data_IF_291100965325
#
_entry.id   IF_291100965325
#
_cell.length_a   1.000
_cell.length_b   1.000
_cell.length_c   1.000
_cell.angle_alpha   90.00
_cell.angle_beta   90.00
_cell.angle_gamma   90.00
#
_symmetry.space_group_name_H-M   'P 1'
#
loop_
_entity.id
_entity.type
_entity.pdbx_description
1 polymer ?
#
# COMPACT_ATOMS: atom_id res chain seq x y z
N UNK A 1 -8.24 9.19 2.72
CA UNK A 1 -6.73 9.62 3.02
C UNK A 1 -6.25 8.64 4.01
N UNK A 2 -4.84 8.24 4.22
CA UNK A 2 -4.49 7.27 5.35
C UNK A 2 -2.95 8.13 5.64
N UNK A 3 -2.44 8.04 7.11
CA UNK A 3 -1.85 7.78 7.58
C UNK A 3 -0.87 6.52 8.76
N UNK A 4 0.02 6.08 8.15
CA UNK A 4 0.07 5.02 9.69
C UNK A 4 1.64 5.97 10.35
N UNK A 5 1.60 5.47 11.38
CA UNK A 5 2.25 5.78 12.56
C UNK A 5 2.83 4.55 13.16
N UNK A 6 3.77 4.75 14.27
CA UNK A 6 4.55 3.97 15.02
C UNK A 6 4.85 4.73 16.48
N UNK A 7 4.17 4.18 17.71
CA UNK A 7 4.36 4.57 19.21
C UNK A 7 4.91 3.49 19.83
N UNK A 8 6.20 4.77 20.33
CA UNK A 8 7.53 3.80 21.35
C UNK A 8 7.08 4.33 22.24
N UNK A 9 8.45 3.69 23.14
CA UNK A 9 8.38 4.39 24.62
C UNK A 9 9.06 5.79 24.50
N UNK A 10 9.80 6.14 23.45
CA UNK A 10 10.21 7.47 23.18
C UNK A 10 9.27 8.53 23.17
N UNK A 11 8.20 8.08 22.07
CA UNK A 11 7.14 9.11 21.50
C UNK A 11 6.78 8.60 20.37
N UNK A 12 5.66 8.71 19.51
CA UNK A 12 5.04 8.74 18.46
C UNK A 12 5.32 9.06 17.11
N UNK A 13 6.13 8.15 16.09
CA UNK A 13 6.88 8.64 15.44
C UNK A 13 5.27 8.47 13.72
N UNK A 14 5.28 9.49 13.41
CA UNK A 14 4.33 9.86 12.39
C UNK A 14 4.91 9.96 10.79
N UNK A 15 4.32 8.87 10.00
CA UNK A 15 4.64 8.61 8.66
C UNK A 15 3.52 10.09 7.73
N UNK A 16 4.16 9.56 6.61
CA UNK A 16 3.11 10.76 5.60
C UNK A 16 1.75 10.53 5.18
N UNK A 17 1.40 11.48 4.98
CA UNK A 17 -0.33 11.26 4.32
C UNK A 17 -0.35 11.01 2.92
N UNK A 18 -0.74 9.76 2.81
CA UNK A 18 -1.45 9.25 1.67
C UNK A 18 -2.61 8.82 1.11
N UNK A 19 -3.08 9.35 -0.12
CA UNK A 19 -4.33 9.17 -0.39
C UNK A 19 -4.07 7.82 -1.36
N UNK A 20 -5.22 6.90 -1.04
CA UNK A 20 -5.47 5.72 -1.12
C UNK A 20 -6.80 5.83 -2.77
N UNK A 21 -6.53 4.19 -3.18
CA UNK A 21 -6.90 4.08 -4.17
C UNK A 21 -8.06 2.96 -3.58
N UNK A 22 -9.37 3.78 -3.76
CA UNK A 22 -10.67 2.57 -3.66
C UNK A 22 -11.94 2.71 -4.69
N UNK A 23 -12.45 1.29 -4.78
CA UNK A 23 -13.07 0.65 -5.52
C UNK A 23 -13.05 0.76 -6.94
N UNK A 24 -11.92 0.82 -7.38
CA UNK A 24 -11.49 1.01 -8.55
C UNK A 24 -12.14 -0.52 -9.43
N UNK A 25 -12.60 -0.30 -10.36
CA UNK A 25 -13.41 -1.65 -10.94
C UNK A 25 -11.89 -2.64 -11.89
N UNK A 26 -10.95 -1.96 -12.32
CA UNK A 26 -10.04 -2.89 -12.70
C UNK A 26 -9.13 -3.39 -11.73
N UNK A 27 -9.06 -2.87 -10.53
CA UNK A 27 -8.18 -3.33 -9.44
C UNK A 27 -8.90 -4.26 -8.40
N UNK A 28 -10.32 -3.99 -8.18
CA UNK A 28 -11.37 -4.72 -7.04
C UNK A 28 -12.81 -5.42 -7.23
N UNK A 29 -12.99 -5.63 -7.13
CA UNK A 29 -14.61 -6.15 -7.58
C UNK A 29 -15.73 -5.46 -6.69
N UNK A 30 -14.91 -5.06 -5.85
CA UNK A 30 -15.89 -4.43 -4.56
C UNK A 30 -15.85 -2.81 -4.62
N UNK A 31 -16.87 -2.37 -4.63
CA UNK A 31 -17.34 -0.73 -4.54
C UNK A 31 -16.50 0.09 -3.66
N UNK A 32 -16.21 -0.63 -2.44
CA UNK A 32 -15.36 0.25 -1.55
C UNK A 32 -13.83 -0.63 -1.09
N UNK A 33 -13.67 -1.46 -2.15
CA UNK A 33 -12.59 -2.03 -1.96
C UNK A 33 -10.92 -1.43 -1.96
N UNK A 34 -10.00 -1.31 -1.21
CA UNK A 34 -8.98 -0.55 -1.32
C UNK A 34 -8.15 -1.58 -1.99
N UNK A 35 -7.69 -1.28 -3.10
CA UNK A 35 -6.26 -1.07 -4.08
C UNK A 35 -4.94 -0.27 -4.45
N UNK A 36 -4.58 0.11 -3.09
CA UNK A 36 -3.37 0.68 -3.50
C UNK A 36 -3.59 2.12 -2.89
N UNK A 37 -2.30 3.19 -2.52
CA UNK A 37 -1.86 4.19 -1.94
C UNK A 37 -1.21 4.91 -3.11
N UNK A 38 -1.21 6.28 -3.22
CA UNK A 38 0.08 7.55 -3.49
C UNK A 38 0.55 8.21 -2.44
N UNK A 39 1.54 8.12 -2.63
CA UNK A 39 2.35 9.30 -1.67
C UNK A 39 3.02 10.35 -2.65
N UNK A 40 2.84 12.31 -3.13
CA UNK A 40 3.48 12.74 -3.30
C UNK A 40 3.01 14.30 -3.11
N UNK A 41 4.31 15.21 -3.26
CA UNK A 41 4.73 16.30 -2.41
C UNK A 41 2.91 17.24 -2.47
N UNK A 42 2.45 16.95 -3.50
CA UNK A 42 1.51 17.95 -4.02
C UNK A 42 -0.21 17.29 -3.80
N UNK A 43 -0.32 16.03 -3.44
CA UNK A 43 -1.21 15.31 -2.99
C UNK A 43 -2.22 16.04 -1.92
N UNK A 44 -1.88 16.85 -0.97
CA UNK A 44 -2.52 17.87 -0.01
C UNK A 44 -2.29 18.94 0.25
N UNK A 45 -2.45 20.19 0.53
CA UNK A 45 -2.50 21.08 0.93
C UNK A 45 -1.34 21.28 1.88
N UNK A 46 -0.70 21.94 2.39
CA UNK A 46 0.20 21.79 3.66
C UNK A 46 -0.53 22.21 4.88
N UNK A 47 -1.46 22.94 5.05
CA UNK A 47 -2.35 22.84 5.80
C UNK A 47 -3.00 21.48 6.03
N UNK A 48 -3.42 20.68 5.33
CA UNK A 48 -4.15 19.65 5.54
C UNK A 48 -3.14 18.70 5.74
N UNK A 49 -2.01 18.44 5.17
CA UNK A 49 -1.35 17.25 5.69
C UNK A 49 -0.89 17.54 7.44
N UNK A 50 -0.65 19.18 7.80
CA UNK A 50 0.03 19.30 8.96
C UNK A 50 -1.11 19.00 10.13
N UNK A 51 -2.84 19.41 9.76
CA UNK A 51 -3.46 18.79 10.42
C UNK A 51 -4.11 17.46 10.84
N UNK A 52 -3.54 16.84 9.83
CA UNK A 52 -3.52 15.08 9.75
C UNK A 52 -2.78 14.86 10.50
N UNK A 53 -1.31 15.14 10.35
CA UNK A 53 0.07 14.81 11.05
C UNK A 53 -0.37 15.19 12.90
N UNK A 54 -1.11 16.41 12.92
CA UNK A 54 -0.95 16.72 14.64
C UNK A 54 -2.01 15.67 14.84
N UNK A 55 -3.04 15.64 14.14
CA UNK A 55 -4.18 14.48 14.74
C UNK A 55 -3.73 13.05 15.25
N UNK A 56 -2.76 12.60 14.33
CA UNK A 56 -1.85 11.42 14.26
C UNK A 56 -0.80 11.17 15.47
N UNK A 57 -0.29 12.40 15.64
CA UNK A 57 0.78 12.76 16.78
C UNK A 57 -0.05 12.38 17.80
N UNK A 58 -1.24 13.32 17.99
CA UNK A 58 -1.86 13.46 19.54
C UNK A 58 -2.53 12.19 19.55
N UNK A 59 -3.09 11.29 18.44
CA UNK A 59 -3.67 10.14 18.59
C UNK A 59 -2.74 8.83 19.38
N UNK A 60 -2.31 9.11 18.77
CA UNK A 60 -0.25 8.16 19.26
C UNK A 60 -0.02 8.23 20.55
N UNK A 61 -0.08 9.62 21.04
CA UNK A 61 0.46 9.98 22.30
C UNK A 61 -0.83 9.54 23.60
N UNK A 62 -1.99 9.76 23.26
CA UNK A 62 -3.11 9.19 23.65
C UNK A 62 -2.87 7.28 23.93
N UNK A 63 -2.70 6.75 22.95
CA UNK A 63 -2.78 5.67 23.16
C UNK A 63 -1.54 4.81 23.19
N UNK A 64 -0.01 5.79 23.30
CA UNK A 64 0.83 5.63 24.24
C UNK A 64 0.71 5.86 25.84
N UNK A 65 0.04 6.49 26.61
CA UNK A 65 -0.60 6.69 27.90
C UNK A 65 -1.64 5.73 28.45
N UNK A 66 -2.49 4.48 27.56
CA UNK A 66 -3.16 3.95 27.81
C UNK A 66 -2.82 2.46 27.33
N UNK A 67 -1.06 2.41 27.24
CA UNK A 67 -0.27 1.42 26.90
C UNK A 67 0.10 0.75 25.99
N UNK A 68 -0.43 1.36 24.92
CA UNK A 68 -0.37 0.63 23.65
C UNK A 68 1.15 1.10 23.00
N UNK A 69 1.76 0.13 22.31
CA UNK A 69 2.99 -0.01 21.69
C UNK A 69 3.13 -0.51 20.31
N UNK A 70 3.90 -0.16 19.38
CA UNK A 70 3.87 -0.61 18.08
C UNK A 70 3.46 0.41 16.75
N UNK A 71 2.86 -0.53 15.75
CA UNK A 71 2.34 0.25 14.34
C UNK A 71 0.90 0.26 14.59
N UNK A 72 0.14 1.56 14.29
CA UNK A 72 -0.90 1.70 13.59
C UNK A 72 -1.23 2.65 12.44
N UNK A 73 -2.48 2.58 12.07
CA UNK A 73 -2.76 3.55 10.38
C UNK A 73 -4.42 4.43 11.26
N UNK A 74 -4.18 5.58 10.89
CA UNK A 74 -5.34 6.02 11.24
C UNK A 74 -5.80 6.83 9.26
N UNK A 75 -6.83 6.20 9.26
CA UNK A 75 -7.68 6.50 8.09
C UNK A 75 -8.69 8.04 8.23
N UNK A 76 -8.50 9.07 6.96
CA UNK A 76 -9.17 10.05 7.13
C UNK A 76 -10.22 10.40 6.10
N UNK A 77 -11.32 11.19 6.30
CA UNK A 77 -12.35 11.50 5.28
C UNK A 77 -11.82 13.06 5.29
N UNK A 78 -11.44 13.54 3.76
CA UNK A 78 -11.73 15.18 3.58
C UNK A 78 -12.93 15.33 3.04
N UNK A 79 -13.44 16.01 3.26
CA UNK A 79 -14.70 17.00 2.66
C UNK A 79 -13.80 18.27 1.52
N UNK A 80 -14.23 17.75 0.65
CA UNK A 80 -13.79 18.41 -0.59
C UNK A 80 -13.98 19.56 -0.82
N UNK A 81 -15.32 19.85 -0.08
CA UNK A 81 -16.08 21.61 -0.21
C UNK A 81 -15.40 22.35 0.67
N UNK A 82 -15.32 21.71 2.02
CA UNK A 82 -14.69 22.88 3.01
C UNK A 82 -13.26 22.73 3.25
N UNK A 83 -12.50 21.83 2.74
CA UNK A 83 -11.23 21.26 3.46
C UNK A 83 -11.23 20.39 5.03
N UNK A 84 -12.26 20.01 5.60
CA UNK A 84 -12.13 19.69 6.80
C UNK A 84 -12.23 18.42 6.68
N UNK A 85 -11.24 18.12 7.58
CA UNK A 85 -10.32 16.53 7.61
C UNK A 85 -10.89 15.98 8.86
N UNK A 86 -11.75 14.58 8.90
CA UNK A 86 -12.40 13.64 10.18
C UNK A 86 -11.81 12.78 10.15
N UNK A 87 -11.31 12.15 11.22
CA UNK A 87 -11.02 10.75 11.56
C UNK A 87 -12.28 9.81 11.31
N UNK A 88 -11.86 8.91 10.47
CA UNK A 88 -12.84 7.39 10.05
C UNK A 88 -11.94 6.56 10.56
N UNK A 89 -11.27 5.80 10.81
CA UNK A 89 -10.97 4.59 11.45
C UNK A 89 -9.52 4.40 12.08
N UNK A 90 -9.65 3.39 13.03
CA UNK A 90 -8.38 2.98 13.91
C UNK A 90 -8.54 2.09 13.20
N UNK A 91 -6.38 1.35 12.59
CA UNK A 91 -6.36 -0.18 12.59
C UNK A 91 -4.87 0.00 12.99
N UNK A 92 -4.76 -0.35 14.91
CA UNK A 92 -3.65 -0.52 15.56
C UNK A 92 -3.02 -1.89 15.06
N UNK A 93 -2.73 -2.02 13.99
CA UNK A 93 -2.00 -2.92 13.44
C UNK A 93 -1.33 -2.34 12.12
N UNK A 94 -0.31 -3.57 11.47
CA UNK A 94 0.19 -3.65 10.25
C UNK A 94 -1.00 -3.82 9.11
N UNK A 95 -0.83 -2.89 7.85
CA UNK A 95 -2.02 -2.58 7.05
C UNK A 95 -1.41 -2.97 5.81
N UNK A 96 -2.60 -3.28 4.58
CA UNK A 96 -1.93 -2.96 3.16
C UNK A 96 -1.27 -2.20 2.68
N UNK A 97 -1.32 -0.67 3.74
CA UNK A 97 -0.39 0.50 3.00
C UNK A 97 1.40 0.69 3.66
N UNK A 98 1.39 -0.49 4.75
CA UNK A 98 2.57 -0.36 5.37
C UNK A 98 3.71 -0.80 4.33
N UNK A 99 3.50 -1.30 3.54
CA UNK A 99 4.83 -1.51 2.31
C UNK A 99 4.99 -0.37 1.51
N UNK A 100 4.38 0.50 1.77
CA UNK A 100 4.34 2.08 1.20
C UNK A 100 4.85 2.94 1.69
N UNK A 101 4.61 2.90 3.20
CA UNK A 101 5.46 3.74 4.02
C UNK A 101 6.36 3.33 4.91
N UNK A 102 7.17 2.30 4.45
CA UNK A 102 8.23 1.40 4.75
C UNK A 102 9.16 1.46 3.10
N UNK A 103 8.53 1.39 2.41
CA UNK A 103 9.25 1.39 0.81
C UNK A 103 9.49 2.97 0.45
N UNK A 104 8.32 3.70 0.58
CA UNK A 104 8.33 5.07 0.05
C UNK A 104 9.17 6.18 0.80
N UNK A 105 9.68 7.42 0.07
CA UNK A 105 10.00 8.06 0.71
C UNK A 105 11.62 8.12 1.66
N UNK A 106 10.65 7.50 2.81
CA UNK A 106 11.60 7.74 4.28
C UNK A 106 12.95 6.84 3.84
N UNK A 107 12.31 5.46 3.48
CA UNK A 107 13.57 4.66 3.28
C UNK A 107 14.57 4.62 2.57
N UNK A 108 14.76 5.42 1.69
CA UNK A 108 15.75 5.87 1.56
C UNK A 108 16.70 7.14 2.02
N UNK A 109 16.34 7.90 2.60
CA UNK A 109 16.62 8.84 3.81
C UNK A 109 17.03 8.49 4.89
N UNK A 110 16.07 7.68 5.88
CA UNK A 110 15.94 6.84 6.87
C UNK A 110 15.69 5.56 6.76
N UNK A 111 15.52 5.55 8.58
CA UNK A 111 15.24 3.98 8.61
C UNK A 111 13.58 4.03 8.22
N UNK A 112 12.99 2.44 7.77
CA UNK A 112 11.66 2.30 7.93
C UNK A 112 10.81 2.43 8.79
N UNK A 113 9.65 2.75 8.90
CA UNK A 113 9.14 3.22 9.98
C UNK A 113 8.49 1.75 10.73
N UNK A 114 8.40 0.56 10.00
CA UNK A 114 8.66 -0.78 10.49
C UNK A 114 10.19 -1.12 11.78
N UNK A 115 10.83 0.03 10.86
CA UNK A 115 11.90 -0.48 11.88
C UNK A 115 11.83 -0.07 13.66
N UNK A 116 10.87 1.08 13.93
CA UNK A 116 10.74 1.47 15.00
C UNK A 116 9.73 0.26 15.82
N UNK A 117 8.61 -0.76 14.96
CA UNK A 117 7.59 -1.00 15.54
C UNK A 117 8.85 -2.23 16.33
N UNK A 118 9.82 -2.70 14.87
CA UNK A 118 11.17 -3.71 15.87
C UNK A 118 11.47 -3.62 16.61
N UNK A 119 12.50 -2.59 17.16
CA UNK A 119 12.94 -2.23 17.71
C UNK A 119 11.99 -1.86 19.33
N UNK A 120 11.12 -1.63 18.68
CA UNK A 120 9.91 -1.21 20.60
C UNK A 120 9.99 -2.81 21.23
N UNK A 121 9.71 -3.97 20.14
CA UNK A 121 9.59 -5.01 20.57
C UNK A 121 11.10 -6.12 21.07
N UNK A 122 11.96 -5.77 20.03
CA UNK A 122 13.38 -6.29 20.66
C UNK A 122 14.15 -6.26 21.55
N UNK A 123 13.35 -5.33 22.97
CA UNK A 123 14.21 -5.22 24.12
C UNK A 123 15.54 -4.47 24.12
N UNK A 124 15.82 -4.25 22.96
CA UNK A 124 17.19 -2.90 22.80
C UNK A 124 16.95 -2.00 22.93
N UNK A 125 17.83 -1.48 24.29
CA UNK A 125 17.75 0.19 24.30
C UNK A 125 17.87 1.08 23.18
N UNK A 126 16.95 1.84 22.41
CA UNK A 126 17.29 3.01 22.08
C UNK A 126 16.93 4.44 22.38
N UNK A 127 17.03 5.35 21.58
CA UNK A 127 17.19 6.62 22.13
C UNK A 127 16.71 7.43 20.51
N UNK A 128 15.71 8.29 20.47
CA UNK A 128 15.09 9.17 19.27
C UNK A 128 14.76 10.61 19.62
N UNK A 129 15.17 11.23 18.70
CA UNK A 129 14.68 12.31 18.52
C UNK A 129 13.59 12.17 17.88
N UNK A 130 12.54 12.74 18.77
CA UNK A 130 11.36 12.33 18.30
C UNK A 130 10.28 13.35 17.35
N UNK A 131 11.08 14.55 18.05
CA UNK A 131 10.25 15.96 17.23
C UNK A 131 11.18 16.51 16.22
N UNK A 132 12.63 16.18 16.08
CA UNK A 132 13.52 15.90 14.73
C UNK A 132 13.07 14.91 13.81
N UNK A 133 12.87 13.87 14.38
CA UNK A 133 12.46 12.99 12.99
C UNK A 133 10.94 13.00 12.61
N UNK A 134 10.17 13.89 13.14
CA UNK A 134 8.71 14.25 13.06
C UNK A 134 8.91 15.47 11.86
N UNK A 135 9.71 16.15 12.29
CA UNK A 135 10.00 17.37 11.54
C UNK A 135 10.47 17.01 9.98
N UNK A 136 11.66 16.58 10.05
CA UNK A 136 12.24 16.26 9.09
C UNK A 136 11.17 14.89 7.92
N UNK A 137 10.69 14.16 8.58
CA UNK A 137 9.51 13.34 7.75
C UNK A 137 8.52 14.26 7.37
N UNK A 138 8.29 15.17 8.18
CA UNK A 138 6.90 15.92 7.23
C UNK A 138 7.57 17.28 6.07
N UNK A 139 8.74 17.38 5.98
CA UNK A 139 9.39 18.54 5.30
C UNK A 139 8.91 17.71 3.92
N UNK A 140 8.58 18.88 2.67
CA UNK A 140 7.81 18.54 1.54
C UNK A 140 8.90 17.77 0.74
N UNK A 141 10.11 18.24 0.65
CA UNK A 141 11.17 17.84 0.25
C UNK A 141 11.75 16.42 0.39
N UNK A 142 11.46 15.75 1.38
CA UNK A 142 11.79 14.59 1.88
C UNK A 142 9.98 13.47 1.49
N UNK A 143 9.36 14.04 0.89
CA UNK A 143 7.99 13.44 0.30
C UNK A 143 8.88 12.70 -1.11
N UNK A 144 8.75 11.84 -1.55
CA UNK A 144 8.77 11.17 -3.02
C UNK A 144 7.80 10.87 -3.20
N UNK A 145 7.81 11.11 -4.69
CA UNK A 145 6.45 10.71 -5.64
C UNK A 145 6.26 8.87 -5.98
N UNK A 146 5.59 8.56 -5.23
CA UNK A 146 5.48 6.67 -5.14
C UNK A 146 4.34 6.41 -5.07
N UNK A 147 3.90 5.39 -5.97
CA UNK A 147 2.09 4.30 -5.71
C UNK A 147 2.58 2.99 -5.75
N UNK A 148 1.76 2.28 -4.84
CA UNK A 148 1.25 1.04 -4.85
C UNK A 148 0.36 0.56 -5.76
N UNK A 149 0.14 -0.70 -6.42
CA UNK A 149 -1.65 -0.66 -6.76
C UNK A 149 -1.49 -2.25 -6.67
N UNK A 150 -2.31 -3.12 -5.65
CA UNK A 150 -2.78 -4.39 -5.67
C UNK A 150 -3.83 -4.48 -6.23
N UNK A 151 -3.17 -5.28 -7.34
CA UNK A 151 -4.25 -5.80 -8.21
C UNK A 151 -4.50 -7.57 -8.29
N UNK A 152 -6.23 -7.51 -7.91
CA UNK A 152 -6.47 -8.48 -7.50
C UNK A 152 -7.67 -8.95 -8.69
N UNK A 153 -8.01 -10.25 -8.54
CA UNK A 153 -9.11 -10.78 -9.49
C UNK A 153 -10.23 -10.77 -9.41
N UNK A 154 -10.79 -9.97 -10.42
CA UNK A 154 -11.89 -8.91 -10.25
C UNK A 154 -13.18 -9.78 -11.38
N UNK A 155 -13.01 -11.27 -11.68
CA UNK A 155 -14.22 -11.66 -12.05
C UNK A 155 -14.62 -12.67 -10.90
N UNK A 156 -16.37 -13.63 -11.40
CA UNK A 156 -16.45 -14.45 -10.55
C UNK A 156 -16.50 -15.26 -10.94
N UNK A 157 -15.04 -16.02 -11.04
CA UNK A 157 -14.69 -16.99 -11.21
C UNK A 157 -13.87 -17.64 -10.33
N UNK A 158 -13.51 -19.07 -9.97
CA UNK A 158 -12.79 -20.38 -9.22
C UNK A 158 -11.63 -20.94 -10.18
N UNK A 159 -10.81 -20.53 -10.21
CA UNK A 159 -9.15 -21.16 -11.60
C UNK A 159 -8.67 -21.73 -10.45
N UNK A 160 -7.92 -22.86 -10.61
CA UNK A 160 -6.44 -23.13 -10.23
C UNK A 160 -5.14 -22.48 -11.16
N UNK A 161 -4.15 -21.88 -10.67
CA UNK A 161 -3.71 -21.10 -11.77
C UNK A 161 -2.63 -21.78 -12.31
N UNK A 162 -2.62 -21.95 -13.67
CA UNK A 162 -1.23 -22.98 -13.85
C UNK A 162 -0.07 -22.07 -14.16
N UNK A 163 -0.27 -20.23 -14.95
CA UNK A 163 1.12 -19.34 -14.67
C UNK A 163 0.59 -17.93 -13.74
N UNK A 164 1.32 -17.57 -13.69
CA UNK A 164 2.03 -16.43 -12.70
C UNK A 164 3.37 -15.77 -13.20
N UNK A 165 3.53 -14.08 -13.44
CA UNK A 165 4.37 -13.55 -13.43
C UNK A 165 5.44 -13.39 -11.77
N UNK A 166 6.64 -13.58 -12.99
CA UNK A 166 7.73 -13.47 -11.24
C UNK A 166 7.92 -12.29 -11.13
N UNK A 167 7.96 -12.52 -9.47
CA UNK A 167 8.27 -11.24 -8.79
C UNK A 167 9.43 -10.77 -9.39
N UNK A 168 9.90 -9.40 -9.02
CA UNK A 168 10.80 -8.63 -9.48
C UNK A 168 10.59 -7.37 -10.46
N UNK A 169 11.75 -6.95 -10.83
CA UNK A 169 11.73 -5.39 -11.78
C UNK A 169 10.97 -5.83 -13.32
N UNK A 170 10.23 -5.54 -13.53
CA UNK A 170 9.52 -5.32 -15.13
C UNK A 170 9.55 -3.46 -15.84
N UNK A 171 9.61 -3.51 -16.98
CA UNK A 171 9.41 -2.88 -17.83
C UNK A 171 8.66 -2.58 -18.72
N UNK A 172 7.76 -1.34 -18.99
CA UNK A 172 7.06 -0.77 -20.20
C UNK A 172 7.82 -0.45 -21.06
N UNK A 173 7.98 -1.19 -22.29
CA UNK A 173 8.27 -0.41 -23.47
C UNK A 173 7.79 0.49 -23.94
N UNK A 174 7.82 1.04 -24.96
CA UNK A 174 7.66 2.28 -25.81
C UNK A 174 5.74 2.31 -26.65
N UNK A 175 5.67 0.89 -26.82
CA UNK A 175 4.71 0.39 -27.29
C UNK A 175 3.41 0.15 -25.97
N UNK A 176 4.33 0.02 -24.68
CA UNK A 176 2.95 -0.10 -23.62
C UNK A 176 3.51 -1.36 -23.30
N UNK A 177 3.74 -2.35 -23.89
CA UNK A 177 4.00 -3.84 -23.43
C UNK A 177 4.83 -3.81 -22.23
N UNK A 178 4.15 -4.89 -21.37
CA UNK A 178 5.27 -5.31 -19.76
C UNK A 178 5.71 -6.28 -20.04
N UNK A 179 7.15 -5.90 -19.55
CA UNK A 179 8.31 -7.54 -19.74
C UNK A 179 8.89 -7.44 -18.20
N UNK A 180 9.15 -8.79 -18.57
CA UNK A 180 9.96 -9.04 -17.28
C UNK A 180 11.50 -8.49 -17.71
N UNK A 181 12.10 -7.83 -16.68
CA UNK A 181 13.49 -7.27 -16.93
C UNK A 181 14.59 -7.88 -15.97
N UNK A 182 14.38 -8.01 -14.85
CA UNK A 182 15.47 -8.78 -13.96
C UNK A 182 15.06 -9.12 -12.94
N UNK A 183 15.54 -10.48 -12.10
CA UNK A 183 15.27 -10.20 -10.22
C UNK A 183 15.77 -9.50 -9.62
N UNK A 184 15.19 -8.90 -8.97
CA UNK A 184 15.55 -7.63 -8.21
C UNK A 184 14.23 -7.74 -6.42
N UNK A 185 14.72 -7.54 -5.32
CA UNK A 185 13.34 -7.48 -4.50
C UNK A 185 13.33 -6.06 -3.92
N UNK A 186 13.97 -5.02 -4.05
CA UNK A 186 13.88 -3.55 -3.04
C UNK A 186 13.43 -3.00 -4.58
N UNK A 187 12.43 -1.68 -3.83
CA UNK A 187 12.23 -1.07 -4.94
C UNK A 187 13.49 0.40 -5.59
N UNK A 188 14.18 0.23 -4.75
CA UNK A 188 15.44 1.12 -5.13
C UNK A 188 16.00 0.27 -6.28
N UNK A 189 15.69 -0.48 -6.56
CA UNK A 189 16.07 -1.14 -8.37
C UNK A 189 15.08 -0.68 -9.60
N UNK A 190 13.84 0.36 -8.86
CA UNK A 190 12.86 0.86 -9.59
C UNK A 190 13.80 2.47 -9.89
N UNK A 191 14.22 2.65 -11.55
CA UNK A 191 14.84 3.93 -11.43
C UNK A 191 14.58 4.86 -12.34
N UNK A 192 13.16 4.66 -13.01
CA UNK A 192 12.19 5.50 -14.06
C UNK A 192 10.65 4.88 -13.63
N UNK A 193 9.45 5.55 -14.24
CA UNK A 193 8.74 5.87 -14.09
C UNK A 193 7.99 4.39 -15.19
N UNK A 194 8.85 4.12 -15.95
CA UNK A 194 8.61 2.89 -17.32
C UNK A 194 9.34 1.68 -16.29
N UNK A 195 9.49 1.68 -14.84
CA UNK A 195 9.62 0.25 -13.98
C UNK A 195 8.72 -0.07 -13.14
N UNK A 196 8.96 -1.10 -12.79
CA UNK A 196 7.92 -1.11 -11.77
C UNK A 196 8.50 -2.50 -11.28
N UNK A 197 8.71 -2.57 -9.66
CA UNK A 197 8.86 -4.00 -8.67
C UNK A 197 7.61 -4.58 -8.67
N UNK A 198 7.36 -5.59 -9.10
CA UNK A 198 6.19 -6.63 -8.60
C UNK A 198 6.54 -7.86 -7.42
N UNK A 199 5.81 -8.22 -6.58
CA UNK A 199 5.39 -8.79 -5.83
C UNK A 199 4.47 -9.32 -6.01
N UNK A 200 4.88 -10.57 -6.49
CA UNK A 200 3.86 -12.23 -6.51
C UNK A 200 2.70 -12.88 -5.34
N UNK A 201 1.88 -12.76 -5.23
CA UNK A 201 1.33 -13.05 -3.89
C UNK A 201 0.31 -14.62 -5.01
N UNK A 202 0.14 -14.54 -5.51
CA UNK A 202 -0.75 -16.10 -5.97
C UNK A 202 0.00 -16.54 -7.21
N UNK A 203 0.44 -18.06 -6.74
CA UNK A 203 1.71 -18.62 -7.84
C UNK A 203 0.96 -19.70 -8.18
N UNK A 204 1.43 -20.51 -9.71
CA UNK A 204 1.17 -21.72 -9.74
C UNK A 204 0.51 -22.86 -8.72
N UNK A 205 -0.18 -23.19 -8.61
CA UNK A 205 -1.18 -24.04 -7.95
C UNK A 205 -1.77 -23.61 -7.04
N UNK A 206 -1.66 -22.01 -6.95
CA UNK A 206 -3.28 -21.45 -6.08
C UNK A 206 -4.09 -21.55 -6.77
N UNK A 207 -5.10 -20.89 -5.66
CA UNK A 207 -6.65 -20.75 -5.97
C UNK A 207 -6.66 -19.67 -6.58
N UNK A 208 -7.03 -19.12 -7.68
CA UNK A 208 -7.82 -17.97 -7.70
C UNK A 208 -8.92 -17.22 -7.63
N UNK A 209 -9.78 -16.58 -6.91
CA UNK A 209 -11.02 -16.67 -6.87
C UNK A 209 -11.32 -14.71 -6.75
N UNK A 210 -12.49 -14.22 -7.45
CA UNK A 210 -13.32 -13.49 -7.45
C UNK A 210 -12.81 -12.62 -5.86
N UNK A 211 -12.09 -11.21 -5.60
CA UNK A 211 -11.32 -10.34 -5.14
C UNK A 211 -9.53 -11.28 -4.73
N UNK A 212 -9.63 -11.64 -4.81
CA UNK A 212 -7.88 -13.22 -4.76
C UNK A 212 -6.86 -11.89 -4.85
N UNK A 213 -5.82 -11.44 -3.92
CA UNK A 213 -4.39 -10.49 -4.34
C UNK A 213 -3.99 -11.26 -5.49
N UNK A 214 -3.90 -11.00 -5.86
CA UNK A 214 -2.50 -11.92 -7.46
C UNK A 214 -1.95 -10.94 -7.03
N UNK A 215 -1.28 -9.81 -6.88
CA UNK A 215 -0.05 -8.91 -6.68
C UNK A 215 0.06 -7.40 -6.29
N UNK A 216 1.10 -7.08 -6.08
CA UNK A 216 1.65 -5.59 -5.53
C UNK A 216 2.40 -4.86 -6.55
N UNK A 217 2.33 -4.16 -7.33
CA UNK A 217 2.70 -3.58 -8.42
C UNK A 217 3.72 -2.07 -7.14
N UNK A 218 4.37 -2.09 -7.14
CA UNK A 218 5.27 -0.68 -6.88
C UNK A 218 5.77 0.10 -7.71
N UNK A 219 5.50 1.82 -7.58
CA UNK A 219 6.15 2.18 -8.80
C UNK A 219 6.52 3.79 -8.71
N UNK A 220 7.35 3.98 -9.13
CA UNK A 220 7.27 5.55 -9.33
C UNK A 220 6.22 6.66 -9.73
N UNK A 221 6.08 7.78 -9.12
CA UNK A 221 5.46 8.61 -10.42
C UNK A 221 3.66 8.32 -9.66
N UNK A 222 2.91 9.03 -10.00
CA UNK A 222 1.26 8.71 -10.08
C UNK A 222 0.46 7.78 -10.61
N UNK A 223 -0.20 6.99 -10.36
CA UNK A 223 -1.30 6.08 -11.13
C UNK A 223 -2.54 7.10 -11.46
N UNK A 224 -3.10 7.45 -10.05
CA UNK A 224 -4.06 8.42 -10.45
C UNK A 224 -4.18 10.34 -11.30
N UNK A 225 -5.27 10.38 -11.96
CA UNK A 225 -5.32 11.90 -12.32
C UNK A 225 -5.67 12.97 -11.31
N UNK A 226 -6.15 13.76 -11.73
CA UNK A 226 -6.78 14.72 -10.59
C UNK A 226 -7.88 14.62 -10.32
N UNK A 227 -9.04 14.24 -11.20
CA UNK A 227 -10.44 13.22 -11.03
C UNK A 227 -10.51 11.97 -10.39
N UNK A 228 -9.50 11.34 -9.60
CA UNK A 228 -9.58 10.20 -9.34
C UNK A 228 -9.94 8.85 -9.77
N UNK A 229 -9.45 9.28 -11.29
CA UNK A 229 -9.44 8.26 -12.50
C UNK A 229 -8.08 7.74 -12.77
N UNK A 230 -7.89 6.55 -13.32
CA UNK A 230 -6.69 5.53 -13.50
C UNK A 230 -5.57 6.68 -14.56
N UNK A 231 -4.79 6.52 -14.45
CA UNK A 231 -4.02 7.34 -15.37
C UNK A 231 -3.52 5.90 -16.78
N UNK A 232 -3.67 6.03 -17.88
CA UNK A 232 -3.55 5.27 -18.89
C UNK A 232 -2.36 4.52 -18.93
N UNK A 233 -1.17 5.20 -17.64
CA UNK A 233 0.16 4.18 -17.50
C UNK A 233 -0.26 2.88 -16.60
N UNK A 234 -1.00 3.55 -15.57
CA UNK A 234 -1.16 2.60 -14.75
C UNK A 234 -2.00 1.39 -15.12
N UNK A 235 -3.34 1.51 -15.91
CA UNK A 235 -3.91 0.78 -17.14
C UNK A 235 -3.65 -0.42 -17.55
N UNK A 236 -2.18 0.24 -18.13
CA UNK A 236 -1.04 -0.59 -18.81
C UNK A 236 -0.53 -1.58 -18.11
N UNK A 237 0.08 -0.92 -16.97
CA UNK A 237 0.35 -2.13 -15.88
C UNK A 237 0.04 -2.94 -15.25
N UNK A 238 -1.73 -2.22 -15.14
CA UNK A 238 -2.53 -3.91 -14.58
C UNK A 238 -2.97 -4.89 -15.86
N UNK A 239 -3.38 -4.43 -16.75
CA UNK A 239 -3.19 -4.83 -17.56
C UNK A 239 -2.12 -5.87 -18.23
N UNK A 240 -1.04 -5.40 -18.25
CA UNK A 240 0.20 -6.37 -18.72
C UNK A 240 0.47 -7.29 -17.81
N UNK A 241 0.35 -7.23 -16.83
CA UNK A 241 0.39 -8.46 -15.69
C UNK A 241 -0.74 -9.18 -14.93
N UNK A 242 -1.89 -8.32 -15.27
CA UNK A 242 -2.81 -9.19 -14.68
C UNK A 242 -3.09 -10.67 -16.24
N UNK A 243 -2.98 -9.52 -17.46
CA UNK A 243 -2.82 -11.16 -18.89
C UNK A 243 -1.70 -11.73 -18.63
N UNK A 244 -0.72 -11.81 -17.64
CA UNK A 244 -0.06 -13.16 -17.74
C UNK A 244 -0.62 -14.16 -16.56
N UNK A 245 -1.20 -13.79 -16.19
CA UNK A 245 -1.70 -14.82 -15.17
C UNK A 245 -3.11 -16.20 -16.32
N UNK A 246 -2.33 -17.38 -16.11
CA UNK A 246 -3.53 -18.12 -16.39
C UNK A 246 -3.65 -19.32 -15.43
N UNK A 247 -5.31 -19.97 -15.65
CA UNK A 247 -6.01 -20.93 -14.76
C UNK A 247 -6.66 -21.37 -15.63
N UNK A 248 -7.16 -22.72 -14.95
CA UNK A 248 -8.13 -23.63 -15.55
C UNK A 248 -9.16 -23.66 -14.19
N UNK A 249 -10.65 -23.27 -14.92
CA UNK A 249 -11.53 -23.46 -14.03
C UNK A 249 -11.67 -24.84 -13.58
N UNK A 250 -12.03 -24.36 -12.27
CA UNK A 250 -12.73 -25.37 -11.22
C UNK A 250 -14.17 -25.78 -12.03
N UNK A 251 -14.30 -27.25 -12.77
CA UNK A 251 -15.92 -27.91 -12.62
C UNK A 251 -16.03 -28.18 -11.56
N UNK A 252 -17.48 -28.30 -11.24
CA UNK A 252 -18.41 -28.49 -10.19
C UNK A 252 -18.03 -29.95 -9.52
N UNK A 253 -17.42 -31.09 -10.27
CA UNK A 253 -17.06 -32.14 -10.17
C UNK A 253 -15.63 -32.33 -9.39
N UNK A 254 -14.41 -30.80 -9.73
CA UNK A 254 -13.68 -31.02 -8.83
C UNK A 254 -13.93 -29.90 -7.42
N UNK A 255 -14.72 -29.59 -7.18
CA UNK A 255 -15.24 -28.91 -5.92
C UNK A 255 -15.36 -30.28 -4.67
N UNK A 256 -14.73 -29.81 -3.71
CA UNK A 256 -14.58 -30.39 -2.67
C UNK A 256 -16.71 -30.45 -2.50
N UNK A 257 -17.30 -31.45 -2.06
CA UNK A 257 -18.40 -31.83 -1.64
C UNK A 257 -18.22 -30.78 -0.21
N UNK A 258 -19.72 -29.75 0.06
CA UNK A 258 -19.45 -28.98 0.90
C UNK A 258 -18.78 -29.28 2.19
N UNK A 259 -17.70 -28.95 2.78
CA UNK A 259 -17.27 -28.73 3.92
C UNK A 259 -18.53 -27.51 4.74
N UNK A 260 -19.73 -27.83 4.95
CA UNK A 260 -20.12 -27.00 6.26
C UNK A 260 -19.03 -27.05 7.64
N UNK A 261 -18.96 -25.22 7.35
CA UNK A 261 -18.23 -24.99 8.55
C UNK A 261 -19.28 -24.56 9.80
N UNK A 262 -20.15 -25.66 10.55
CA UNK A 262 -20.63 -25.58 11.75
C UNK A 262 -19.71 -24.25 13.04
N UNK A 263 -19.76 -23.08 12.39
CA UNK A 263 -19.39 -22.44 13.67
C UNK A 263 -19.98 -22.71 14.51
N UNK A 264 -19.52 -23.42 15.83
CA UNK A 264 -19.84 -23.55 17.33
C UNK A 264 -19.60 -22.65 18.29
#
# INVERSE_FOLDING_TARGET
>A
SAIEACTTKNGTIVGPLMTELVGFPELTPYRGGWCGNEIFPDAFTQKLRNKARDYTFKFGEQLRKEGYRGYFELDFLTDQKSGELYLGELNPRITGASSMTNHAAFAHADAPLFLFHLLEFSNVPFELDIDELNARWAARENIDNWSQIVIKHTENTVDVLSQAPESGIWRMGDDGQVNYDRFDYHRRAVESEREAFYLRILKPGDYRYEGADLGILVLRGRVMTSKFELTERAQRWIHGIRSMYRGQPMTPAALPAERSFKIL
#
